data_IF_767751499338
#
_entry.id   IF_767751499338
#
_cell.length_a   1.000
_cell.length_b   1.000
_cell.length_c   1.000
_cell.angle_alpha   90.00
_cell.angle_beta   90.00
_cell.angle_gamma   90.00
#
_symmetry.space_group_name_H-M   'P 1'
#
loop_
_entity.id
_entity.type
_entity.pdbx_description
1 polymer ?
#
# COMPACT_ATOMS: atom_id res chain seq x y z
N UNK A 1 23.31 -68.40 -14.36
CA UNK A 1 24.72 -67.95 -14.95
C UNK A 1 24.63 -66.09 -14.71
N UNK A 2 25.48 -65.94 -14.07
CA UNK A 2 26.04 -64.44 -13.68
C UNK A 2 26.27 -63.74 -15.04
N UNK A 3 25.94 -62.27 -15.23
CA UNK A 3 26.36 -61.41 -15.65
C UNK A 3 25.45 -60.47 -16.12
N UNK A 4 25.08 -58.63 -16.26
CA UNK A 4 26.33 -57.96 -15.72
C UNK A 4 26.00 -56.35 -15.97
N UNK A 5 25.73 -55.82 -15.15
CA UNK A 5 26.49 -53.72 -15.70
C UNK A 5 24.73 -53.60 -16.22
N UNK A 6 24.73 -52.25 -16.08
CA UNK A 6 25.02 -50.99 -15.48
C UNK A 6 24.58 -49.80 -15.06
N UNK A 7 25.51 -49.18 -13.69
CA UNK A 7 25.23 -48.19 -13.37
C UNK A 7 25.55 -46.94 -13.82
N UNK A 8 24.03 -46.08 -14.04
CA UNK A 8 24.26 -44.63 -13.85
C UNK A 8 23.93 -43.93 -12.49
N UNK A 9 25.17 -43.51 -12.13
CA UNK A 9 25.54 -42.87 -10.99
C UNK A 9 25.47 -41.05 -11.49
N UNK A 10 24.08 -40.55 -11.73
CA UNK A 10 24.52 -38.91 -11.38
C UNK A 10 24.70 -38.21 -10.25
N UNK A 11 25.60 -38.00 -10.06
CA UNK A 11 26.78 -37.05 -9.13
C UNK A 11 25.77 -35.95 -9.18
N UNK A 12 25.20 -36.01 -8.43
CA UNK A 12 24.76 -34.37 -7.32
C UNK A 12 26.23 -33.92 -6.88
N UNK A 13 26.67 -33.56 -7.65
CA UNK A 13 27.72 -32.57 -7.42
C UNK A 13 27.06 -31.55 -5.98
N UNK A 14 27.83 -31.67 -4.72
CA UNK A 14 26.92 -30.66 -3.67
C UNK A 14 27.70 -29.08 -3.84
N UNK A 15 26.38 -28.43 -3.49
CA UNK A 15 26.63 -26.79 -3.07
C UNK A 15 27.92 -26.94 -2.41
N UNK A 16 28.98 -26.15 -2.69
CA UNK A 16 29.70 -24.95 -1.62
C UNK A 16 30.43 -24.21 -2.80
N UNK A 17 30.58 -23.01 -2.92
CA UNK A 17 31.85 -21.79 -3.18
C UNK A 17 31.87 -20.84 -1.98
N UNK A 18 32.40 -21.06 -1.19
CA UNK A 18 33.01 -20.05 -0.23
C UNK A 18 33.21 -18.64 -0.62
N UNK A 19 32.68 -17.61 -0.06
CA UNK A 19 33.03 -16.28 -0.29
C UNK A 19 34.29 -16.14 -0.57
N UNK A 20 34.09 -14.98 -1.43
CA UNK A 20 35.45 -14.25 -1.29
C UNK A 20 34.62 -12.78 -2.17
N UNK A 21 34.39 -11.77 -1.32
CA UNK A 21 35.26 -10.09 -1.44
C UNK A 21 34.84 -9.26 -2.67
N UNK A 22 34.19 -8.21 -2.51
CA UNK A 22 34.05 -7.56 -3.29
C UNK A 22 33.43 -7.34 -5.01
N UNK A 23 32.00 -6.17 -4.43
CA UNK A 23 31.90 -5.29 -5.35
C UNK A 23 31.48 -5.03 -6.92
N UNK A 24 30.40 -4.72 -7.00
CA UNK A 24 29.98 -4.65 -7.92
C UNK A 24 30.02 -4.68 -9.41
N UNK A 25 28.63 -5.19 -10.54
CA UNK A 25 28.23 -4.06 -11.74
C UNK A 25 27.31 -5.17 -12.32
N UNK A 26 25.91 -4.71 -12.22
CA UNK A 26 24.68 -5.30 -13.38
C UNK A 26 24.21 -4.68 -14.38
N UNK A 27 24.52 -4.59 -15.17
CA UNK A 27 23.98 -4.01 -16.21
C UNK A 27 23.81 -4.59 -17.53
N UNK A 28 22.23 -5.22 -17.47
CA UNK A 28 21.53 -4.90 -18.86
C UNK A 28 21.36 -6.49 -19.79
N UNK A 29 20.58 -6.90 -19.56
CA UNK A 29 19.88 -7.06 -20.99
C UNK A 29 19.52 -8.50 -21.50
N UNK A 30 18.61 -8.92 -22.17
CA UNK A 30 17.50 -9.00 -23.15
C UNK A 30 16.08 -9.84 -22.98
N UNK A 31 15.20 -9.94 -23.00
CA UNK A 31 13.62 -9.76 -24.17
C UNK A 31 13.65 -11.56 -24.26
N UNK A 32 12.27 -11.44 -23.45
CA UNK A 32 11.18 -11.59 -24.55
C UNK A 32 10.10 -12.89 -25.03
N UNK A 33 9.50 -13.75 -24.77
CA UNK A 33 7.67 -12.93 -24.27
C UNK A 33 7.14 -14.88 -23.75
N UNK A 34 5.92 -14.67 -22.99
CA UNK A 34 4.63 -15.35 -23.09
C UNK A 34 4.27 -16.64 -23.49
N UNK A 35 3.33 -17.31 -22.52
CA UNK A 35 1.76 -16.99 -21.89
C UNK A 35 1.91 -18.22 -21.27
N UNK A 36 0.95 -18.06 -19.76
CA UNK A 36 -0.22 -17.70 -19.95
C UNK A 36 -1.07 -16.76 -18.64
N UNK A 37 -1.96 -15.79 -18.55
CA UNK A 37 -2.41 -15.19 -17.67
C UNK A 37 -3.25 -15.87 -16.42
N UNK A 38 -3.58 -15.58 -15.30
CA UNK A 38 -4.29 -14.15 -14.85
C UNK A 38 -3.80 -12.91 -13.91
N UNK A 39 -3.21 -12.10 -13.20
CA UNK A 39 -4.16 -10.69 -12.55
C UNK A 39 -4.06 -11.44 -11.71
N UNK A 40 -3.77 -10.36 -10.36
CA UNK A 40 -4.02 -9.25 -10.43
C UNK A 40 -2.89 -8.37 -9.22
N UNK A 41 -2.70 -7.05 -9.65
CA UNK A 41 -2.64 -6.16 -8.21
C UNK A 41 -1.45 -6.02 -7.62
N UNK A 42 -0.50 -5.88 -7.38
CA UNK A 42 0.33 -4.84 -6.90
C UNK A 42 1.01 -3.96 -7.80
N UNK A 43 0.06 -3.00 -7.62
CA UNK A 43 -0.01 -1.79 -7.70
C UNK A 43 1.85 -1.00 -7.30
N UNK A 44 2.79 -0.68 -8.21
CA UNK A 44 3.76 0.10 -7.96
C UNK A 44 3.53 1.60 -7.38
N UNK A 45 3.45 1.65 -6.00
CA UNK A 45 3.51 2.34 -5.47
C UNK A 45 4.64 2.77 -4.14
N UNK A 46 5.67 3.60 -4.66
CA UNK A 46 6.32 3.94 -3.96
C UNK A 46 5.95 5.28 -3.38
N UNK A 47 5.65 5.33 -1.80
CA UNK A 47 4.96 6.62 -1.43
C UNK A 47 5.76 6.39 0.20
N UNK A 48 7.12 6.50 0.45
CA UNK A 48 7.56 6.87 1.84
C UNK A 48 7.59 8.05 2.01
N UNK A 49 6.41 8.90 2.20
CA UNK A 49 6.71 10.13 2.99
C UNK A 49 5.71 10.56 4.02
N UNK A 50 6.17 10.73 4.86
CA UNK A 50 5.38 12.03 5.52
C UNK A 50 5.39 10.81 7.24
N UNK A 51 6.81 10.89 8.32
CA UNK A 51 6.69 10.66 9.51
C UNK A 51 5.84 11.52 10.49
N UNK A 52 4.48 11.37 10.51
CA UNK A 52 3.40 12.09 11.20
C UNK A 52 2.92 11.06 12.60
N UNK A 53 3.60 11.00 13.47
CA UNK A 53 2.80 9.86 14.46
C UNK A 53 2.01 8.77 13.83
N UNK A 54 3.00 7.62 14.25
CA UNK A 54 2.53 6.15 14.22
C UNK A 54 0.65 5.68 14.67
N UNK A 55 -0.26 6.76 14.04
CA UNK A 55 -1.72 6.29 14.54
C UNK A 55 -1.89 5.46 13.25
N UNK A 56 -1.84 3.85 13.59
CA UNK A 56 -2.31 3.10 12.94
C UNK A 56 -3.69 3.32 12.64
N UNK A 57 -4.13 3.85 11.15
CA UNK A 57 -5.28 4.39 10.91
C UNK A 57 -6.02 3.39 9.92
N UNK A 58 -6.93 2.90 10.47
CA UNK A 58 -7.39 1.13 9.41
C UNK A 58 -8.47 2.13 8.59
N UNK A 59 -8.50 1.61 7.21
CA UNK A 59 -9.65 2.47 6.29
C UNK A 59 -11.60 1.38 6.46
N UNK A 60 -12.05 2.86 6.92
CA UNK A 60 -13.20 1.85 7.16
C UNK A 60 -14.53 2.68 6.25
N UNK A 61 -15.72 2.20 5.92
CA UNK A 61 -16.73 2.74 5.02
C UNK A 61 -16.76 4.27 5.19
N UNK A 62 -17.42 4.72 4.23
CA UNK A 62 -17.85 5.95 4.77
C UNK A 62 -19.66 5.69 5.31
N UNK A 63 -20.18 4.66 5.21
CA UNK A 63 -21.60 4.48 5.87
C UNK A 63 -21.10 4.35 7.21
N UNK A 64 -20.18 3.90 7.74
CA UNK A 64 -19.79 3.56 9.40
C UNK A 64 -19.26 4.72 9.85
N UNK A 65 -19.24 5.57 8.77
CA UNK A 65 -18.67 7.18 9.85
C UNK A 65 -20.30 7.57 10.76
N UNK A 66 -20.09 8.31 11.77
CA UNK A 66 -20.94 8.72 12.67
C UNK A 66 -21.95 9.65 12.12
N UNK A 67 -23.11 9.83 11.73
CA UNK A 67 -23.82 11.02 11.36
C UNK A 67 -23.21 12.10 12.40
N UNK A 68 -23.01 12.65 12.97
CA UNK A 68 -22.09 13.69 13.55
C UNK A 68 -20.84 13.92 12.50
N UNK A 69 -20.21 13.29 12.24
CA UNK A 69 -18.61 13.51 11.73
C UNK A 69 -19.17 13.58 10.22
N UNK A 70 -20.17 12.88 9.76
CA UNK A 70 -20.61 13.08 8.56
C UNK A 70 -21.23 14.84 8.23
N UNK A 71 -22.08 15.08 9.17
CA UNK A 71 -22.37 16.02 9.24
C UNK A 71 -21.68 17.56 9.25
N UNK A 72 -20.47 17.40 10.11
CA UNK A 72 -19.86 18.10 10.16
C UNK A 72 -18.55 18.71 9.23
N UNK A 73 -18.06 17.53 8.52
CA UNK A 73 -17.79 17.36 7.05
C UNK A 73 -18.25 18.49 6.16
N UNK A 74 -19.75 17.99 5.85
CA UNK A 74 -20.29 18.62 4.88
C UNK A 74 -20.79 20.07 5.35
N UNK A 75 -20.67 20.66 6.39
CA UNK A 75 -21.33 22.27 7.23
C UNK A 75 -19.91 22.74 6.63
N UNK A 76 -18.76 21.97 6.85
CA UNK A 76 -17.49 22.56 6.52
C UNK A 76 -16.79 22.52 5.10
N UNK A 77 -17.44 21.69 4.46
CA UNK A 77 -16.64 21.49 2.83
C UNK A 77 -18.15 21.11 2.22
N UNK A 78 -19.02 21.97 1.75
CA UNK A 78 -19.80 21.95 1.18
C UNK A 78 -19.54 21.83 -0.62
N UNK A 79 -20.63 20.59 -0.73
CA UNK A 79 -19.57 20.07 -2.51
C UNK A 79 -18.67 19.01 -2.12
N UNK A 80 -17.76 19.06 -1.24
CA UNK A 80 -16.80 18.17 -0.99
C UNK A 80 -17.74 16.78 -1.09
N UNK A 81 -16.97 15.62 -1.90
CA UNK A 81 -17.23 14.07 -1.82
C UNK A 81 -15.90 13.21 -1.01
N UNK A 82 -16.57 12.73 -0.45
CA UNK A 82 -15.95 11.49 0.91
C UNK A 82 -15.18 10.55 -0.35
N UNK A 83 -13.92 10.58 -0.40
CA UNK A 83 -13.04 9.38 -1.15
C UNK A 83 -12.73 8.32 -0.71
N UNK A 84 -12.30 8.91 0.85
CA UNK A 84 -11.83 7.48 1.70
C UNK A 84 -11.80 8.04 3.10
N UNK A 85 -12.25 7.10 4.00
CA UNK A 85 -12.83 7.20 5.43
C UNK A 85 -11.67 6.19 6.44
N UNK A 86 -10.91 6.71 7.31
CA UNK A 86 -10.05 6.04 8.35
C UNK A 86 -10.40 6.22 9.72
N UNK A 87 -10.36 5.14 10.38
CA UNK A 87 -10.23 5.28 12.08
C UNK A 87 -9.32 4.83 12.46
N UNK A 88 -8.74 5.42 13.99
CA UNK A 88 -7.48 5.36 14.86
C UNK A 88 -7.94 4.56 15.97
N UNK A 89 -7.05 4.00 16.93
CA UNK A 89 -7.83 3.16 18.03
C UNK A 89 -8.05 4.27 18.56
N UNK A 90 -8.06 5.69 18.89
CA UNK A 90 -8.81 6.29 20.08
C UNK A 90 -10.07 6.81 19.27
N UNK A 91 -10.83 6.17 18.20
CA UNK A 91 -11.74 7.12 18.12
C UNK A 91 -11.59 7.83 17.03
N UNK A 92 -10.16 8.14 16.91
CA UNK A 92 -10.51 9.60 15.46
C UNK A 92 -10.62 8.81 14.05
N UNK A 93 -11.49 10.42 13.52
CA UNK A 93 -11.61 9.72 11.76
C UNK A 93 -10.60 10.33 11.23
N UNK A 94 -9.75 10.38 10.13
CA UNK A 94 -8.97 10.71 8.88
C UNK A 94 -9.93 10.78 7.70
N UNK A 95 -10.27 11.47 7.26
CA UNK A 95 -11.34 12.08 5.94
C UNK A 95 -10.84 12.41 4.66
N UNK A 96 -10.75 11.40 3.29
CA UNK A 96 -10.09 12.20 2.45
C UNK A 96 -11.16 12.81 1.71
N UNK A 97 -11.61 13.94 0.98
CA UNK A 97 -12.67 14.63 0.57
C UNK A 97 -11.76 15.14 -0.62
N UNK A 98 -12.66 14.94 -1.70
CA UNK A 98 -11.91 15.30 -3.26
C UNK A 98 -13.16 16.34 -3.39
N UNK A 99 -12.67 17.94 -3.82
CA UNK A 99 -13.58 19.08 -3.92
C UNK A 99 -13.63 19.21 -5.23
N UNK A 100 -15.22 19.99 -5.97
CA UNK A 100 -14.89 20.24 -7.65
C UNK A 100 -14.46 20.33 -7.93
N UNK A 101 -13.28 21.56 -7.50
CA UNK A 101 -12.05 22.13 -7.47
C UNK A 101 -10.52 21.50 -8.30
N UNK A 102 -10.84 20.09 -7.99
CA UNK A 102 -10.11 18.85 -7.85
C UNK A 102 -8.84 19.47 -6.99
N UNK A 103 -9.62 19.91 -5.71
CA UNK A 103 -8.63 20.06 -4.71
C UNK A 103 -8.92 18.61 -3.78
N UNK A 104 -8.04 18.13 -3.06
CA UNK A 104 -7.77 17.16 -2.13
C UNK A 104 -8.03 18.36 -0.54
N UNK A 105 -8.94 17.51 0.14
CA UNK A 105 -8.37 17.78 1.21
C UNK A 105 -8.25 16.68 2.59
N UNK A 106 -7.53 17.09 3.52
CA UNK A 106 -7.64 16.01 4.27
C UNK A 106 -8.38 16.13 5.90
N UNK A 107 -8.82 15.59 6.77
CA UNK A 107 -9.96 16.24 7.78
C UNK A 107 -9.44 15.14 8.23
N UNK A 108 -9.83 15.97 10.15
CA UNK A 108 -9.52 14.35 11.20
C UNK A 108 -10.46 15.42 12.36
N UNK A 109 -11.25 14.24 12.30
CA UNK A 109 -12.62 14.60 13.25
C UNK A 109 -12.77 13.67 14.16
N UNK A 110 -12.89 13.76 15.84
CA UNK A 110 -13.34 12.93 16.69
C UNK A 110 -14.60 12.23 16.82
N UNK A 111 -15.00 11.00 17.49
CA UNK A 111 -16.72 10.64 17.18
C UNK A 111 -18.14 11.42 17.79
N UNK A 112 -17.22 12.64 18.07
CA UNK A 112 -18.26 13.42 18.69
C UNK A 112 -18.76 14.44 17.15
N UNK A 113 -17.92 14.20 16.17
CA UNK A 113 -17.81 15.20 15.38
C UNK A 113 -17.10 16.30 15.51
N UNK A 114 -16.37 16.40 16.70
CA UNK A 114 -15.47 17.73 16.73
C UNK A 114 -14.45 17.71 15.51
N UNK A 115 -13.67 18.72 14.81
CA UNK A 115 -12.70 18.61 14.34
C UNK A 115 -11.39 18.74 14.84
N UNK A 116 -10.34 17.85 14.60
CA UNK A 116 -9.41 17.78 15.47
C UNK A 116 -8.08 18.69 14.59
N UNK A 117 -8.16 18.28 13.72
CA UNK A 117 -7.10 18.60 12.41
C UNK A 117 -7.75 19.23 11.03
N UNK A 118 -7.66 20.10 9.98
CA UNK A 118 -7.87 20.27 8.63
C UNK A 118 -6.79 20.61 8.02
N UNK A 119 -6.13 19.76 6.75
CA UNK A 119 -4.99 19.80 5.74
C UNK A 119 -6.16 20.19 4.10
N UNK A 120 -6.07 21.41 3.79
CA UNK A 120 -6.46 21.81 2.43
C UNK A 120 -5.16 22.03 1.58
N UNK A 121 -4.86 20.99 1.13
CA UNK A 121 -3.45 20.62 0.02
C UNK A 121 -4.29 21.56 -1.30
N UNK A 122 -3.74 22.67 -1.43
CA UNK A 122 -3.70 23.76 -2.26
C UNK A 122 -3.08 23.15 -3.74
N UNK A 123 -3.41 22.68 -4.61
CA UNK A 123 -3.09 22.36 -5.46
C UNK A 123 -2.11 24.03 -6.14
#
# INVERSE_FOLDING_TARGET
MKKLLLSTAIVLGGLTVANAQATEVVSAKNKTVQASVETESSKRLIAAQSATAVQNYKEVMVSELPQSVKNTVAKNFNGATISKAYVNAQGDYKIHLATNDAKTATVYVNANGEMIKNELKKQ
#
